data_IF_285333146444
#
_entry.id   IF_285333146444
#
_cell.length_a   1.000
_cell.length_b   1.000
_cell.length_c   1.000
_cell.angle_alpha   90.00
_cell.angle_beta   90.00
_cell.angle_gamma   90.00
#
_symmetry.space_group_name_H-M   'P 1'
#
loop_
_entity.id
_entity.type
_entity.pdbx_description
1 polymer ?
#
# COMPACT_ATOMS: atom_id res chain seq x y z
N UNK A 1 4.80 -11.21 -0.83
CA UNK A 1 4.56 -10.11 -1.86
C UNK A 1 5.66 -10.51 -3.40
N UNK A 2 5.24 -10.73 -4.58
CA UNK A 2 6.23 -10.84 -5.80
C UNK A 2 5.88 -9.66 -6.65
N UNK A 3 7.29 -9.34 -7.08
CA UNK A 3 7.03 -8.00 -7.98
C UNK A 3 5.94 -7.83 -9.17
N UNK A 4 5.51 -8.75 -9.45
CA UNK A 4 4.11 -8.97 -10.33
C UNK A 4 3.29 -8.42 -9.43
N UNK A 5 2.73 -8.93 -8.50
CA UNK A 5 2.06 -9.24 -7.57
C UNK A 5 1.62 -7.53 -6.54
N UNK A 6 2.71 -6.75 -6.61
CA UNK A 6 3.36 -5.46 -6.37
C UNK A 6 2.48 -4.30 -7.47
N UNK A 7 3.22 -4.89 -8.90
CA UNK A 7 2.65 -4.30 -9.59
C UNK A 7 1.35 -4.14 -10.28
N UNK A 8 0.53 -5.23 -9.96
CA UNK A 8 -0.76 -5.04 -10.03
C UNK A 8 -1.68 -4.61 -8.86
N UNK A 9 -0.89 -4.35 -7.45
CA UNK A 9 -1.56 -3.73 -6.51
C UNK A 9 -1.33 -2.26 -6.84
N UNK A 10 -0.21 -1.85 -7.47
CA UNK A 10 -0.05 -0.28 -7.96
C UNK A 10 -0.90 0.04 -8.86
N UNK A 11 -1.29 -0.73 -9.98
CA UNK A 11 -2.08 -0.40 -11.05
C UNK A 11 -3.52 0.22 -10.47
N UNK A 12 -3.94 -1.01 -9.56
CA UNK A 12 -5.30 -0.73 -9.10
C UNK A 12 -5.58 0.30 -8.28
N UNK A 13 -4.67 1.01 -7.62
CA UNK A 13 -4.12 1.82 -6.50
C UNK A 13 -4.41 3.16 -7.21
N UNK A 14 -3.40 3.06 -8.16
CA UNK A 14 -3.75 4.31 -9.27
C UNK A 14 -4.76 4.50 -10.19
N UNK A 15 -5.57 3.17 -10.45
CA UNK A 15 -6.59 3.24 -10.83
C UNK A 15 -7.91 3.74 -10.02
N UNK A 16 -7.79 4.34 -8.57
CA UNK A 16 -8.49 4.64 -7.53
C UNK A 16 -8.88 3.75 -6.83
N UNK A 17 -8.81 2.22 -6.81
CA UNK A 17 -9.04 1.09 -5.90
C UNK A 17 -8.26 1.50 -4.46
N UNK A 18 -8.99 1.68 -3.30
CA UNK A 18 -8.63 1.66 -2.19
C UNK A 18 -7.92 0.19 -1.58
N UNK A 19 -7.32 0.59 -0.80
CA UNK A 19 -6.18 -0.54 -0.10
C UNK A 19 -7.51 -1.80 0.22
N UNK A 20 -8.31 -1.35 0.99
CA UNK A 20 -9.16 -2.52 1.24
C UNK A 20 -9.78 -3.20 0.06
N UNK A 21 -9.76 -2.60 -1.16
CA UNK A 21 -10.09 -3.58 -2.22
C UNK A 21 -9.05 -4.33 -2.85
N UNK A 22 -7.99 -3.75 -3.08
CA UNK A 22 -6.46 -4.18 -3.19
C UNK A 22 -6.52 -5.27 -2.43
N UNK A 23 -6.47 -5.38 -1.08
CA UNK A 23 -6.65 -6.36 -0.43
C UNK A 23 -7.59 -7.83 -0.54
N UNK A 24 -8.57 -7.38 -1.07
CA UNK A 24 -9.22 -8.57 -1.34
C UNK A 24 -9.04 -9.37 -3.02
N UNK A 25 -8.44 -8.80 -3.85
CA UNK A 25 -8.03 -8.79 -5.21
C UNK A 25 -7.07 -9.78 -4.81
N UNK A 26 -6.05 -9.29 -4.48
CA UNK A 26 -4.54 -10.27 -3.81
C UNK A 26 -4.67 -10.64 -2.64
N UNK A 27 -5.29 -10.65 -1.67
CA UNK A 27 -5.56 -11.89 -0.54
C UNK A 27 -4.51 -11.57 0.41
N UNK A 28 -3.73 -10.35 0.39
CA UNK A 28 -2.74 -9.29 1.55
C UNK A 28 -3.44 -8.64 2.28
N UNK A 29 -3.08 -8.76 3.51
CA UNK A 29 -3.28 -7.47 4.27
C UNK A 29 -2.82 -6.61 3.36
N UNK A 30 -4.03 -5.38 3.94
CA UNK A 30 -3.68 -3.90 3.56
C UNK A 30 -2.54 -3.37 4.14
N UNK A 31 -2.27 -3.72 5.07
CA UNK A 31 -0.74 -3.34 5.61
C UNK A 31 0.04 -3.87 5.24
N UNK A 32 0.43 -4.69 4.60
CA UNK A 32 1.35 -5.31 3.81
C UNK A 32 1.50 -4.94 2.37
N UNK A 33 0.43 -4.90 1.83
CA UNK A 33 0.03 -4.12 0.35
C UNK A 33 0.70 -2.21 0.71
N UNK A 34 0.67 -1.68 1.79
CA UNK A 34 1.05 -0.38 1.95
C UNK A 34 2.50 -0.11 2.21
N UNK A 35 3.18 -1.14 2.85
CA UNK A 35 4.39 -1.72 3.50
C UNK A 35 5.22 -2.08 1.93
N UNK A 36 4.60 -3.08 0.81
CA UNK A 36 5.38 -3.04 -0.17
C UNK A 36 5.27 -1.70 -1.31
N UNK A 37 4.22 -0.70 -1.54
CA UNK A 37 4.25 0.58 -2.05
C UNK A 37 5.33 1.12 -1.68
N UNK A 38 5.48 1.00 -0.25
CA UNK A 38 6.43 2.20 0.14
C UNK A 38 7.57 1.70 0.25
N UNK A 39 7.91 0.20 -0.05
CA UNK A 39 9.37 0.48 -0.13
C UNK A 39 9.63 0.13 -1.65
N UNK A 40 8.66 -0.17 -2.46
CA UNK A 40 8.89 -0.19 -4.28
C UNK A 40 9.05 1.83 -4.54
N UNK A 41 8.97 2.65 -3.57
CA UNK A 41 8.72 4.30 -3.85
C UNK A 41 7.47 4.65 -4.16
N UNK A 42 6.33 3.95 -4.49
CA UNK A 42 5.06 4.40 -4.78
C UNK A 42 4.84 5.73 -3.35
N UNK A 43 3.93 6.93 -3.89
CA UNK A 43 4.20 7.87 -2.70
C UNK A 43 2.83 7.93 -2.37
N UNK A 44 2.51 6.76 -1.33
CA UNK A 44 1.58 6.27 -0.39
C UNK A 44 1.60 7.93 0.69
N UNK A 45 0.17 7.96 0.64
CA UNK A 45 0.25 9.80 0.61
C UNK A 45 0.06 9.31 2.29
N UNK A 46 0.59 10.03 3.37
CA UNK A 46 1.06 9.70 4.50
C UNK A 46 -0.47 10.02 5.07
N UNK A 47 -0.94 9.00 5.90
CA UNK A 47 -1.91 8.99 6.66
C UNK A 47 -1.67 10.20 7.50
N UNK A 48 -2.23 11.31 7.83
CA UNK A 48 -1.62 12.44 8.50
C UNK A 48 -1.02 11.81 9.65
N UNK A 49 0.40 12.19 10.01
CA UNK A 49 1.38 11.96 10.73
C UNK A 49 0.96 12.86 12.09
N UNK A 50 0.63 11.43 13.21
CA UNK A 50 0.93 11.49 14.51
C UNK A 50 2.58 10.31 14.56
N UNK A 51 3.48 11.77 14.53
CA UNK A 51 4.75 11.20 15.02
C UNK A 51 4.81 11.69 16.61
N UNK A 52 4.20 11.00 17.22
CA UNK A 52 4.39 11.13 18.86
C UNK A 52 6.34 10.91 19.01
N UNK A 53 7.08 11.53 18.40
CA UNK A 53 8.75 11.60 19.08
C UNK A 53 8.68 11.06 19.98
N UNK A 54 9.49 10.68 20.51
CA UNK A 54 10.24 9.54 21.61
C UNK A 54 10.90 11.12 22.19
N UNK A 55 10.42 11.43 23.78
CA UNK A 55 11.00 12.11 24.91
C UNK A 55 12.12 11.42 25.56
#
# INVERSE_FOLDING_TARGET
MTTTDIDHTELLYLAGHSLASCSRLTGFPASTIRDALRERGTPIRPAGGRHHGPH
#
